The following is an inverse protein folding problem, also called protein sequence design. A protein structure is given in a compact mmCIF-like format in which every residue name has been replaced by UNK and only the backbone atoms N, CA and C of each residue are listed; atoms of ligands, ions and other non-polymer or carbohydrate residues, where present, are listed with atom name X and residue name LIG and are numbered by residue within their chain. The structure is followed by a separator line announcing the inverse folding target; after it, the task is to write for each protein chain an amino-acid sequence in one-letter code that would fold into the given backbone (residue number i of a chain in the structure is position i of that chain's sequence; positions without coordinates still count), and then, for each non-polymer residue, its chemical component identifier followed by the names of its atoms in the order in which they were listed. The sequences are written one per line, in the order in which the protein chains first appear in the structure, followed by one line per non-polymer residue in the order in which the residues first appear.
data_IF_039192319679
#
_entry.id   IF_039192319679
#
_cell.length_a   1.000
_cell.length_b   1.000
_cell.length_c   1.000
_cell.angle_alpha   90.00
_cell.angle_beta   90.00
_cell.angle_gamma   90.00
#
_symmetry.space_group_name_H-M   'P 1'
#
loop_
_entity.id
_entity.type
_entity.pdbx_description
1 polymer ?
#
# COMPACT_ATOMS: atom_id res chain seq x y z
N UNK A 1 -7.27 11.52 -13.29
CA UNK A 1 -7.27 10.18 -13.19
C UNK A 1 -7.32 9.47 -12.15
N UNK A 2 -8.76 9.51 -11.94
CA UNK A 2 -8.97 8.88 -10.21
C UNK A 2 -8.71 7.44 -9.75
N UNK A 3 -8.85 7.34 -8.51
CA UNK A 3 -8.18 6.08 -7.76
C UNK A 3 -8.86 4.77 -8.56
N UNK A 4 -10.07 4.58 -9.14
CA UNK A 4 -10.99 3.63 -9.69
C UNK A 4 -9.97 3.24 -11.28
N UNK A 5 -9.15 4.34 -11.96
CA UNK A 5 -8.76 4.08 -13.18
C UNK A 5 -7.23 3.11 -12.49
N UNK A 6 -6.64 2.72 -11.70
CA UNK A 6 -5.34 2.74 -11.06
C UNK A 6 -5.63 1.04 -10.93
N UNK A 7 -4.93 -0.09 -11.66
CA UNK A 7 -5.43 -1.83 -11.38
C UNK A 7 -4.58 -1.70 -10.22
N UNK A 8 -3.63 -0.95 -9.87
CA UNK A 8 -2.73 -1.35 -8.52
C UNK A 8 -3.74 -1.19 -7.09
N UNK A 9 -4.93 -0.09 -6.98
CA UNK A 9 -5.68 -0.15 -6.34
C UNK A 9 -6.88 -1.45 -6.22
N UNK A 10 -7.29 -1.86 -7.14
CA UNK A 10 -7.95 -2.89 -7.37
C UNK A 10 -7.36 -4.12 -6.65
N UNK A 11 -5.82 -4.36 -6.68
CA UNK A 11 -5.42 -5.59 -6.48
C UNK A 11 -5.39 -5.61 -5.02
N UNK A 12 -4.98 -4.49 -4.54
CA UNK A 12 -4.92 -4.17 -3.21
C UNK A 12 -6.41 -3.95 -2.42
N UNK A 13 -7.24 -3.88 -3.27
CA UNK A 13 -8.71 -3.66 -2.42
C UNK A 13 -8.59 -5.47 -2.51
N UNK A 14 -8.43 -6.21 -3.41
CA UNK A 14 -8.81 -7.31 -3.54
C UNK A 14 -7.84 -8.41 -2.64
N UNK A 15 -6.48 -7.91 -2.21
CA UNK A 15 -5.70 -8.79 -1.28
C UNK A 15 -6.41 -8.28 0.07
N UNK A 16 -6.69 -7.12 0.54
CA UNK A 16 -7.25 -6.53 1.30
C UNK A 16 -8.84 -6.81 2.01
N UNK A 17 -9.58 -7.33 1.01
CA UNK A 17 -10.70 -8.30 1.19
C UNK A 17 -10.92 -9.45 1.15
N UNK A 18 -9.66 -10.30 0.97
CA UNK A 18 -9.40 -11.74 1.55
C UNK A 18 -8.96 -11.42 2.89
N UNK A 19 -8.18 -10.79 3.70
CA UNK A 19 -7.34 -10.42 4.46
C UNK A 19 -8.32 -9.92 5.82
N UNK A 20 -8.79 -8.74 5.51
CA UNK A 20 -10.18 -8.02 6.24
C UNK A 20 -11.20 -8.51 6.46
N UNK A 21 -11.56 -8.85 5.14
CA UNK A 21 -12.78 -10.02 5.01
C UNK A 21 -12.88 -10.93 6.30
N UNK A 22 -12.02 -12.06 5.43
CA UNK A 22 -12.17 -13.31 6.38
C UNK A 22 -11.62 -12.74 7.99
N UNK A 23 -10.92 -12.02 8.36
CA UNK A 23 -11.06 -11.67 10.01
C UNK A 23 -12.70 -11.50 10.24
N UNK A 24 -13.03 -10.29 9.63
CA UNK A 24 -14.61 -9.93 10.32
C UNK A 24 -15.27 -11.11 9.85
N UNK A 25 -15.71 -11.78 8.86
CA UNK A 25 -16.28 -13.06 9.18
C UNK A 25 -16.00 -13.62 10.85
N UNK A 26 -14.70 -14.05 11.39
CA UNK A 26 -14.56 -14.40 12.49
C UNK A 26 -14.79 -14.02 13.36
N UNK A 27 -14.51 -12.67 13.57
CA UNK A 27 -14.58 -11.66 14.57
C UNK A 27 -16.57 -12.10 14.89
N UNK A 28 -16.95 -11.79 13.76
CA UNK A 28 -18.51 -11.82 13.82
C UNK A 28 -18.76 -12.90 14.75
N UNK A 29 -18.41 -14.35 14.36
CA UNK A 29 -18.72 -15.69 14.65
C UNK A 29 -17.91 -16.19 16.73
N UNK A 30 -17.10 -15.24 16.67
CA UNK A 30 -15.97 -15.79 17.70
C UNK A 30 -16.75 -15.38 19.24
N UNK A 31 -17.85 -14.60 19.39
CA UNK A 31 -18.41 -14.44 20.77
C UNK A 31 -19.73 -15.83 20.72
N UNK A 32 -20.50 -15.91 19.71
CA UNK A 32 -21.53 -16.90 19.97
C UNK A 32 -20.70 -18.19 19.63
N UNK A 33 -19.80 -18.56 18.83
CA UNK A 33 -19.20 -19.89 18.94
C UNK A 33 -18.52 -20.12 20.92
N UNK A 34 -17.88 -18.97 21.32
CA UNK A 34 -17.93 -19.28 22.78
C UNK A 34 -18.40 -19.50 23.58
N UNK A 35 -19.68 -18.94 23.55
CA UNK A 35 -21.17 -19.15 23.95
C UNK A 35 -21.64 -20.26 23.81
N UNK A 36 -21.57 -20.64 22.39
CA UNK A 36 -22.57 -22.12 22.38
C UNK A 36 -21.66 -23.15 22.47
N UNK A 37 -20.55 -23.08 22.18
CA UNK A 37 -19.52 -24.40 22.44
C UNK A 37 -18.79 -24.62 23.58
N UNK A 38 -18.62 -23.65 24.35
CA UNK A 38 -17.88 -23.55 25.54
C UNK A 38 -18.94 -23.25 26.46
N UNK A 39 -20.13 -23.20 26.78
CA UNK A 39 -21.22 -22.80 27.67
C UNK A 39 -20.97 -21.59 28.88
N UNK A 40 -20.02 -20.65 28.45
CA UNK A 40 -19.21 -19.51 29.13
C UNK A 40 -20.61 -18.74 29.31
N UNK A 41 -20.50 -17.79 30.31
CA UNK A 41 -21.36 -17.05 30.20
C UNK A 41 -21.59 -16.11 29.09
N UNK A 42 -22.32 -14.99 28.92
CA UNK A 42 -22.45 -13.78 27.79
C UNK A 42 -21.37 -12.80 28.16
N UNK A 43 -21.42 -12.68 29.27
CA UNK A 43 -20.34 -11.71 30.15
C UNK A 43 -18.96 -11.78 29.99
N UNK A 44 -18.33 -13.27 30.00
CA UNK A 44 -17.18 -13.58 29.96
C UNK A 44 -17.37 -13.99 28.58
N UNK A 45 -17.52 -14.66 28.07
CA UNK A 45 -17.99 -14.72 25.88
C UNK A 45 -17.25 -13.44 25.41
N UNK A 46 -18.29 -12.14 25.58
CA UNK A 46 -18.25 -10.69 25.56
C UNK A 46 -16.81 -10.17 26.02
N UNK A 47 -16.40 -10.22 27.21
CA UNK A 47 -15.16 -9.89 27.88
C UNK A 47 -13.86 -10.80 26.89
N UNK A 48 -14.41 -11.84 26.49
CA UNK A 48 -13.12 -12.46 25.63
C UNK A 48 -13.28 -12.32 24.10
N UNK A 49 -14.03 -11.60 23.44
CA UNK A 49 -14.32 -10.80 22.44
C UNK A 49 -14.02 -9.36 22.52
N UNK A 50 -13.69 -8.83 23.80
CA UNK A 50 -13.63 -7.25 23.57
C UNK A 50 -11.74 -7.63 23.59
N UNK A 51 -11.35 -8.45 24.25
CA UNK A 51 -9.80 -8.58 24.52
C UNK A 51 -9.31 -9.10 22.71
N UNK A 52 -10.02 -9.87 22.52
CA UNK A 52 -9.59 -10.69 21.03
C UNK A 52 -9.91 -9.29 19.78
N UNK A 53 -10.71 -8.36 19.78
CA UNK A 53 -10.83 -7.13 19.60
C UNK A 53 -9.56 -6.34 19.55
N UNK A 54 -9.35 -6.15 20.45
CA UNK A 54 -8.01 -5.16 21.21
C UNK A 54 -6.86 -5.83 20.57
N UNK A 55 -6.46 -7.47 20.87
CA UNK A 55 -5.32 -7.68 20.23
C UNK A 55 -5.57 -7.52 18.69
N UNK A 56 -6.83 -7.38 17.76
CA UNK A 56 -6.47 -7.21 16.39
C UNK A 56 -6.25 -5.87 16.04
N UNK A 57 -6.52 -5.10 17.15
CA UNK A 57 -5.72 -3.41 16.93
C UNK A 57 -4.05 -3.27 16.98
N UNK A 58 -3.75 -4.03 17.44
CA UNK A 58 -2.43 -4.49 18.29
C UNK A 58 -1.23 -4.91 17.15
N UNK A 59 -2.07 -6.18 16.70
CA UNK A 59 -1.79 -7.31 15.44
C UNK A 59 -1.72 -6.24 14.49
N UNK A 60 -3.02 -4.87 13.94
CA UNK A 60 -2.87 -4.40 12.45
C UNK A 60 -1.60 -3.71 12.60
N UNK A 61 -1.20 -2.68 13.76
CA UNK A 61 -0.49 -1.79 13.71
C UNK A 61 1.74 -2.51 13.77
N UNK A 62 1.49 -4.02 13.96
CA UNK A 62 2.46 -4.41 14.37
C UNK A 62 2.90 -4.97 12.78
N UNK A 63 2.11 -5.37 11.79
CA UNK A 63 1.97 -5.94 10.55
C UNK A 63 2.33 -4.55 9.77
N UNK A 64 2.14 -3.36 10.00
CA UNK A 64 2.56 -1.69 9.27
C UNK A 64 3.82 -1.08 9.76
N UNK A 65 3.79 -1.90 11.06
CA UNK A 65 5.75 -1.46 11.83
C UNK A 65 6.27 -2.34 10.78
N UNK A 66 6.07 -4.01 10.78
CA UNK A 66 7.20 -4.79 9.99
C UNK A 66 7.15 -4.63 8.85
N UNK A 67 6.42 -4.03 8.17
CA UNK A 67 6.39 -3.49 6.97
C UNK A 67 6.79 -2.43 6.61
N UNK A 68 7.40 -1.11 7.67
CA UNK A 68 8.21 -0.31 7.34
C UNK A 68 9.49 -0.57 7.56
N UNK A 69 9.80 -1.45 8.86
CA UNK A 69 10.79 -1.77 9.20
C UNK A 69 11.82 -2.43 7.78
N UNK A 70 11.06 -3.74 6.74
CA UNK A 70 11.51 -4.10 5.78
C UNK A 70 11.72 -3.08 4.84
N UNK A 71 10.79 -2.07 4.78
CA UNK A 71 11.03 -0.85 3.70
C UNK A 71 12.27 0.15 3.96
N UNK A 72 12.70 -0.46 5.43
CA UNK A 72 14.34 0.40 5.36
C UNK A 72 15.27 -0.21 4.57
N UNK A 73 15.28 -1.70 4.60
CA UNK A 73 15.96 -2.48 4.39
C UNK A 73 15.73 -2.59 2.70
N UNK A 74 15.04 -2.91 2.59
CA UNK A 74 14.48 -3.45 0.98
C UNK A 74 13.54 -2.53 -0.11
N UNK A 75 12.89 -1.27 0.83
CA UNK A 75 12.08 -0.33 -0.28
C UNK A 75 10.96 -1.32 -0.10
N UNK A 76 10.21 -0.34 -1.32
CA UNK A 76 8.74 -0.87 -1.50
C UNK A 76 8.76 -2.38 -2.03
N UNK A 77 9.74 -3.23 -2.61
CA UNK A 77 9.98 -4.13 -2.97
C UNK A 77 9.67 -5.19 -1.33
N UNK A 78 10.43 -4.64 -0.34
CA UNK A 78 9.99 -5.00 0.97
C UNK A 78 8.64 -5.16 1.59
N UNK A 79 8.09 -4.22 1.51
CA UNK A 79 7.17 -3.72 1.95
C UNK A 79 5.42 -5.00 1.03
N UNK A 80 5.68 -5.43 0.21
CA UNK A 80 5.04 -6.50 -1.15
C UNK A 80 5.24 -7.70 -0.65
N UNK A 81 6.52 -7.87 -0.29
CA UNK A 81 7.11 -9.35 0.17
C UNK A 81 6.56 -9.71 1.52
N UNK A 82 6.51 -8.86 2.81
CA UNK A 82 5.66 -8.79 4.17
C UNK A 82 4.79 -8.79 3.89
N UNK A 83 4.14 -8.38 2.92
CA UNK A 83 2.22 -8.52 2.73
C UNK A 83 1.76 -10.24 2.30
N UNK A 84 3.32 -10.29 1.19
CA UNK A 84 2.58 -11.59 0.41
C UNK A 84 3.33 -13.03 1.32
N UNK A 85 4.58 -12.83 2.26
CA UNK A 85 4.35 -13.90 3.45
C UNK A 85 3.64 -13.86 4.00
N UNK A 86 3.28 -12.63 5.29
CA UNK A 86 2.27 -12.85 6.16
C UNK A 86 0.97 -13.13 6.07
N UNK A 87 0.60 -12.84 4.55
CA UNK A 87 -0.61 -13.11 4.15
C UNK A 87 -0.72 -14.41 3.69
N UNK A 88 0.39 -15.39 3.39
CA UNK A 88 0.57 -16.64 3.03
C UNK A 88 0.56 -17.54 4.19
N UNK A 89 1.29 -17.46 5.00
CA UNK A 89 1.48 -17.54 6.23
C UNK A 89 -0.16 -17.74 7.18
N UNK A 90 -0.91 -16.77 6.86
CA UNK A 90 -2.23 -16.74 7.18
C UNK A 90 -2.96 -17.88 6.97
N UNK A 91 -3.16 -18.16 5.57
CA UNK A 91 -3.52 -19.24 4.67
C UNK A 91 -3.24 -20.55 4.99
N UNK A 92 -1.98 -20.26 5.18
CA UNK A 92 -1.37 -22.01 5.78
C UNK A 92 -2.02 -22.21 6.81
N UNK A 93 -1.82 -21.09 8.11
CA UNK A 93 -2.32 -21.55 9.74
C UNK A 93 -4.07 -22.08 9.38
N UNK A 94 -4.71 -21.32 8.46
CA UNK A 94 -6.70 -21.31 8.05
C UNK A 94 -6.22 -23.08 7.73
N UNK A 95 -5.63 -23.11 6.73
CA UNK A 95 -5.48 -25.06 6.27
C UNK A 95 -5.57 -25.44 7.54
N UNK A 96 -4.27 -25.81 8.51
CA UNK A 96 -3.90 -26.15 9.59
C UNK A 96 -4.99 -25.97 10.23
N UNK A 97 -6.04 -25.09 11.06
CA UNK A 97 -6.99 -24.93 11.92
C UNK A 97 -7.80 -25.74 11.21
N UNK A 98 -8.20 -26.04 9.94
CA UNK A 98 -9.45 -27.19 9.07
C UNK A 98 -8.85 -28.52 9.27
N UNK A 99 -7.66 -28.55 9.35
CA UNK A 99 -7.08 -30.33 9.50
C UNK A 99 -6.82 -30.46 10.86
N UNK A 100 -7.28 -29.69 12.30
CA UNK A 100 -7.09 -29.83 13.27
C UNK A 100 -8.57 -29.76 13.53
N UNK A 101 -9.28 -29.85 12.94
CA UNK A 101 -10.97 -29.78 13.90
C UNK A 101 -11.02 -30.69 14.90
N UNK A 102 -10.60 -32.10 14.91
CA UNK A 102 -10.74 -33.06 15.76
C UNK A 102 -10.62 -32.61 17.03
N UNK A 103 -9.45 -31.62 17.01
CA UNK A 103 -8.70 -31.36 18.87
C UNK A 103 -9.06 -29.91 19.45
N UNK A 104 -10.24 -29.79 19.85
CA UNK A 104 -10.16 -28.44 20.51
C UNK A 104 -9.06 -27.57 20.67
N UNK A 105 -8.42 -27.76 21.16
CA UNK A 105 -6.91 -26.64 21.93
C UNK A 105 -6.36 -26.68 20.84
N UNK A 106 -5.86 -27.54 20.13
CA UNK A 106 -5.51 -27.17 18.86
C UNK A 106 -5.89 -26.43 17.58
N UNK A 107 -7.22 -26.15 17.86
CA UNK A 107 -7.59 -25.75 17.09
C UNK A 107 -7.94 -24.23 17.33
N UNK A 108 -8.05 -23.90 18.87
CA UNK A 108 -8.22 -22.40 19.41
C UNK A 108 -6.69 -21.82 18.96
N UNK A 109 -5.67 -22.65 19.57
CA UNK A 109 -3.99 -22.18 19.07
C UNK A 109 -4.12 -21.75 17.75
N UNK A 110 -4.43 -22.46 16.86
CA UNK A 110 -4.56 -22.08 15.02
C UNK A 110 -4.78 -21.12 15.22
N UNK A 111 -6.23 -20.44 15.75
CA UNK A 111 -7.26 -19.70 15.33
C UNK A 111 -6.52 -18.30 15.55
N UNK A 112 -5.84 -18.22 16.85
CA UNK A 112 -5.20 -17.09 17.64
C UNK A 112 -4.51 -16.57 16.70
N UNK A 113 -3.21 -17.62 16.05
CA UNK A 113 -1.96 -17.64 15.39
C UNK A 113 -2.35 -16.76 13.93
N UNK A 114 -3.45 -17.86 13.34
CA UNK A 114 -4.34 -17.53 12.12
C UNK A 114 -4.93 -15.64 12.20
N UNK A 115 -5.47 -15.09 13.37
CA UNK A 115 -5.61 -14.20 13.31
C UNK A 115 -4.59 -12.45 13.32
N UNK A 116 -3.89 -13.27 14.32
CA UNK A 116 -2.48 -12.27 14.50
C UNK A 116 -1.86 -12.16 12.92
N UNK A 117 -1.28 -13.23 12.51
CA UNK A 117 -1.09 -12.88 10.77
C UNK A 117 -2.17 -12.06 10.00
N UNK A 118 -3.35 -12.67 10.19
CA UNK A 118 -4.48 -12.01 9.49
C UNK A 118 -4.74 -10.38 9.38
N UNK A 119 -4.34 -10.02 10.49
CA UNK A 119 -4.52 -8.60 11.22
C UNK A 119 -2.94 -8.17 10.51
N UNK A 120 -1.90 -8.77 10.76
CA UNK A 120 -0.32 -7.73 10.31
C UNK A 120 -0.51 -7.86 8.81
N UNK A 121 -1.58 -8.18 7.98
CA UNK A 121 -1.51 -8.61 6.80
C UNK A 121 -2.32 -7.17 6.39
N UNK A 122 -2.90 -6.98 7.21
CA UNK A 122 -4.20 -5.45 6.83
C UNK A 122 -3.54 -4.65 7.36
N UNK A 123 -2.73 -4.49 7.90
CA UNK A 123 -1.80 -3.48 8.72
C UNK A 123 -0.18 -2.99 7.32
N UNK A 124 -0.12 -3.98 6.99
CA UNK A 124 0.95 -4.20 6.08
C UNK A 124 0.30 -3.73 4.62
N UNK A 125 -0.57 -4.03 3.86
CA UNK A 125 -1.32 -3.33 2.99
C UNK A 125 -1.65 -1.88 3.28
N UNK A 126 -2.04 -1.21 3.93
CA UNK A 126 -2.17 -0.04 4.55
C UNK A 126 -0.67 0.67 4.36
N UNK A 127 -0.19 0.24 4.52
CA UNK A 127 1.60 0.28 4.55
C UNK A 127 2.18 0.42 2.91
N UNK A 128 0.86 0.09 1.63
CA UNK A 128 0.94 0.31 0.46
C UNK A 128 0.57 1.28 -0.37
N UNK A 129 -0.17 1.45 0.21
CA UNK A 129 -2.15 2.22 -0.16
C UNK A 129 -1.11 3.60 -0.62
N UNK A 130 -1.05 4.46 0.34
CA UNK A 130 -0.11 6.11 -0.01
C UNK A 130 1.03 6.00 -0.76
N UNK A 131 1.41 4.93 -1.63
CA UNK A 131 2.35 4.59 -2.83
C UNK A 131 1.62 4.55 -3.80
N UNK A 132 0.17 4.43 -4.35
CA UNK A 132 -0.34 4.51 -5.46
C UNK A 132 -0.87 5.33 -5.71
N UNK A 133 -1.19 6.46 -5.21
CA UNK A 133 -1.83 8.07 -5.71
C UNK A 133 -1.39 8.91 -4.61
N UNK A 134 -1.07 9.75 -4.31
CA UNK A 134 -1.72 10.75 -3.68
C UNK A 134 -2.69 11.85 -3.88
N UNK A 135 -2.70 12.39 -5.03
CA UNK A 135 -3.95 12.96 -5.18
C UNK A 135 -5.30 12.85 -4.97
N UNK A 136 -5.57 11.31 -5.38
CA UNK A 136 -6.90 10.72 -4.89
C UNK A 136 -6.43 9.36 -3.88
N UNK A 137 -5.49 10.19 -3.11
CA UNK A 137 -5.58 9.02 -2.01
C UNK A 137 -6.85 8.14 -1.17
N UNK A 138 -7.57 9.39 -0.51
CA UNK A 138 -8.72 8.65 0.12
C UNK A 138 -9.72 8.21 -0.75
N UNK A 139 -9.75 7.83 -2.70
CA UNK A 139 -10.46 7.60 -3.08
C UNK A 139 -10.18 5.89 -3.18
N UNK A 140 -8.68 5.40 -2.99
CA UNK A 140 -7.86 4.37 -3.29
C UNK A 140 -8.34 4.08 -1.40
N UNK A 141 -8.08 4.59 -0.38
CA UNK A 141 -8.14 4.04 0.22
C UNK A 141 -9.44 3.24 0.76
N UNK A 142 -10.27 4.07 0.60
CA UNK A 142 -11.81 4.13 0.10
C UNK A 142 -11.95 2.39 -0.48
N UNK A 143 -11.49 2.40 -1.48
CA UNK A 143 -11.74 1.37 -2.28
C UNK A 143 -11.15 0.07 -1.60
N UNK A 144 -10.30 0.31 -0.97
CA UNK A 144 -9.69 -0.51 -0.48
C UNK A 144 -10.11 -1.14 0.93
N UNK A 145 -10.38 -0.81 1.31
CA UNK A 145 -11.50 -0.21 3.08
C UNK A 145 -12.68 -1.49 2.18
N UNK A 146 -13.69 -0.77 1.63
CA UNK A 146 -14.63 -1.32 1.23
C UNK A 146 -14.29 -2.52 0.30
N UNK A 147 -13.87 -2.94 -0.48
CA UNK A 147 -12.91 -4.26 -0.52
C UNK A 147 -12.83 -5.40 0.63
N UNK A 148 -12.82 -5.27 1.60
CA UNK A 148 -12.60 -5.52 2.63
C UNK A 148 -14.28 -6.21 3.29
N UNK A 149 -14.98 -5.26 3.48
CA UNK A 149 -16.40 -5.58 3.56
C UNK A 149 -16.99 -6.12 2.62
N UNK A 150 -16.66 -6.31 1.32
CA UNK A 150 -17.10 -7.05 0.36
C UNK A 150 -16.65 -8.35 0.40
N UNK A 151 -15.63 -8.59 0.94
CA UNK A 151 -14.68 -9.70 1.07
C UNK A 151 -15.26 -10.50 2.23
N UNK A 152 -15.65 -9.70 3.11
CA UNK A 152 -16.59 -10.89 4.22
C UNK A 152 -17.54 -11.81 3.47
N UNK A 153 -18.50 -10.26 2.99
CA UNK A 153 -19.81 -11.48 2.17
C UNK A 153 -19.05 -12.22 1.05
N UNK A 154 -18.40 -12.49 0.62
CA UNK A 154 -18.24 -13.17 -0.77
C UNK A 154 -17.93 -13.94 0.07
N UNK A 155 -17.05 -14.04 1.21
CA UNK A 155 -16.39 -15.61 2.06
C UNK A 155 -17.23 -15.99 2.86
N UNK A 156 -18.24 -15.57 3.03
CA UNK A 156 -19.40 -15.66 3.64
C UNK A 156 -20.15 -16.35 3.34
N UNK A 157 -20.21 -15.59 2.08
CA UNK A 157 -21.64 -16.87 1.03
C UNK A 157 -21.52 -17.60 0.21
N UNK A 158 -19.71 -17.69 -0.18
CA UNK A 158 -18.99 -19.04 -0.81
C UNK A 158 -18.87 -20.07 0.13
N UNK A 159 -18.04 -20.08 1.56
CA UNK A 159 -17.79 -21.11 2.07
C UNK A 159 -18.59 -21.44 3.23
N UNK A 160 -19.59 -20.88 3.63
CA UNK A 160 -20.62 -20.78 4.78
C UNK A 160 -21.97 -20.86 5.01
N UNK A 161 -22.47 -20.05 3.50
CA UNK A 161 -24.01 -19.87 3.61
C UNK A 161 -24.59 -20.50 2.86
N UNK A 162 -23.86 -22.15 2.21
CA UNK A 162 -24.47 -23.10 1.49
C UNK A 162 -26.37 -22.75 1.32
N UNK A 163 -26.24 -21.90 0.19
CA UNK A 163 -27.37 -22.65 -0.81
C UNK A 163 -27.81 -24.31 -0.72
N UNK A 164 -29.28 -24.39 -0.38
CA UNK A 164 -29.86 -25.77 -0.97
C UNK A 164 -29.51 -26.63 -2.05
N UNK A 165 -27.69 -26.41 -2.74
CA UNK A 165 -27.71 -27.35 -4.02
C UNK A 165 -26.26 -28.23 -3.25
N UNK A 166 -26.05 -27.58 -2.14
CA UNK A 166 -24.66 -28.38 -1.74
C UNK A 166 -24.41 -28.89 -0.27
N UNK A 167 -25.51 -29.90 0.36
CA UNK A 167 -25.18 -30.62 1.51
C UNK A 167 -24.17 -31.11 2.56
N UNK A 168 -22.83 -30.57 1.80
CA UNK A 168 -21.53 -31.33 2.64
C UNK A 168 -20.57 -30.43 2.65
N UNK A 169 -20.53 -29.13 2.90
CA UNK A 169 -20.09 -28.45 3.49
C UNK A 169 -19.60 -28.41 4.94
N UNK A 170 -18.76 -29.51 5.53
CA UNK A 170 -18.87 -28.71 7.03
C UNK A 170 -17.75 -28.08 7.05
N UNK A 171 -18.39 -27.47 8.49
CA UNK A 171 -17.12 -26.01 8.74
C UNK A 171 -15.76 -26.49 8.46
N UNK A 172 -15.10 -27.59 8.83
CA UNK A 172 -13.63 -27.59 8.31
C UNK A 172 -13.13 -27.53 6.80
N UNK A 173 -14.32 -28.36 5.79
CA UNK A 173 -14.36 -27.87 4.35
C UNK A 173 -14.11 -26.21 3.86
N UNK A 174 -15.25 -25.63 4.62
CA UNK A 174 -15.24 -24.29 4.40
C UNK A 174 -13.67 -23.67 4.78
N UNK A 175 -13.80 -23.81 6.09
CA UNK A 175 -12.05 -23.28 6.38
C UNK A 175 -10.83 -23.68 5.57
N UNK A 176 -10.57 -24.92 4.89
CA UNK A 176 -9.81 -25.28 3.91
C UNK A 176 -9.83 -24.37 2.59
N UNK A 177 -10.54 -24.41 1.75
CA UNK A 177 -10.86 -23.74 0.81
C UNK A 177 -10.76 -22.17 1.15
N UNK A 178 -11.50 -21.10 1.77
CA UNK A 178 -10.97 -20.18 2.64
C UNK A 178 -9.48 -20.10 2.99
N UNK A 179 -9.00 -20.62 3.25
CA UNK A 179 -7.53 -20.83 3.81
C UNK A 179 -6.37 -20.94 2.31
N UNK A 180 -6.77 -22.21 1.42
CA UNK A 180 -6.87 -21.71 0.02
C UNK A 180 -6.50 -20.54 -0.77
N UNK A 181 -8.15 -19.70 -0.98
CA UNK A 181 -8.70 -19.03 -1.30
C UNK A 181 -7.21 -17.68 -0.89
N UNK A 182 -6.87 -17.81 0.38
CA UNK A 182 -5.91 -16.84 1.09
C UNK A 182 -4.31 -17.08 0.74
N UNK A 183 -4.33 -18.43 0.10
CA UNK A 183 -3.00 -18.60 -0.35
C UNK A 183 -2.66 -17.69 -1.90
N UNK A 184 -3.89 -18.24 -2.71
CA UNK A 184 -4.15 -18.03 -4.02
C UNK A 184 -3.73 -16.40 -4.50
N UNK A 185 -4.74 -15.68 -3.44
CA UNK A 185 -5.12 -14.61 -4.11
C UNK A 185 -3.62 -13.44 -3.84
N UNK A 186 -2.73 -13.51 -2.93
CA UNK A 186 -1.66 -12.74 -2.71
C UNK A 186 -0.85 -12.66 -4.32
N UNK A 187 -0.90 -13.89 -5.03
CA UNK A 187 -0.20 -13.96 -6.27
C UNK A 187 -0.48 -13.08 -6.82
N UNK A 188 -1.44 -12.42 -6.85
CA UNK A 188 -1.65 -11.28 -7.25
C UNK A 188 -1.08 -9.48 -7.24
N UNK A 189 -0.57 -9.85 -6.14
CA UNK A 189 0.26 -8.77 -5.30
C UNK A 189 1.48 -8.96 -6.95
N UNK A 190 2.12 -10.13 -7.43
CA UNK A 190 3.20 -10.18 -8.29
C UNK A 190 2.99 -9.12 -9.62
N UNK A 191 1.71 -8.90 -9.79
CA UNK A 191 1.44 -7.89 -10.49
C UNK A 191 1.70 -6.65 -10.32
N UNK A 192 1.82 -6.18 -9.28
CA UNK A 192 1.75 -4.39 -8.59
C UNK A 192 3.51 -4.32 -9.51
N UNK A 193 3.43 -3.49 -10.14
CA UNK A 193 4.92 -2.67 -10.88
C UNK A 193 5.09 -1.70 -10.32
N UNK A 194 5.55 -1.04 -9.79
CA UNK A 194 5.78 0.43 -9.56
C UNK A 194 6.92 1.26 -10.31
N UNK A 195 6.76 1.90 -11.23
CA UNK A 195 7.48 2.44 -12.56
C UNK A 195 8.80 2.71 -11.49
N UNK A 196 9.48 3.43 -10.72
CA UNK A 196 10.63 3.86 -10.20
C UNK A 196 11.03 2.80 -9.04
N UNK A 197 10.00 1.98 -8.40
CA UNK A 197 10.90 1.03 -7.13
C UNK A 197 10.72 -0.30 -7.89
N UNK A 198 10.03 -0.88 -8.66
CA UNK A 198 9.71 -1.87 -9.28
C UNK A 198 8.61 -2.80 -8.89
N UNK A 199 8.61 -4.03 -9.15
CA UNK A 199 7.51 -4.56 -8.33
C UNK A 199 8.54 -6.00 -7.12
N UNK A 200 7.70 -7.18 -7.33
CA UNK A 200 8.23 -8.00 -6.23
C UNK A 200 8.86 -9.08 -7.36
N UNK A 201 8.89 -8.63 -8.64
CA UNK A 201 9.99 -9.72 -9.15
C UNK A 201 10.72 -9.07 -10.00
N UNK A 202 10.35 -7.58 -10.63
CA UNK A 202 11.04 -7.23 -11.25
C UNK A 202 11.58 -5.48 -11.05
N UNK A 203 13.06 -5.47 -11.18
CA UNK A 203 13.36 -3.69 -11.17
C UNK A 203 12.89 -3.14 -11.55
N UNK A 204 12.94 -1.76 -10.66
CA UNK A 204 11.91 -0.45 -11.11
C UNK A 204 13.25 0.23 -12.09
N UNK A 205 12.76 1.61 -13.18
CA UNK A 205 13.62 1.83 -14.11
C UNK A 205 13.70 3.09 -13.09
N UNK A 206 15.58 2.54 -13.43
CA UNK A 206 16.12 4.29 -12.58
C UNK A 206 15.56 5.75 -12.92
N UNK A 207 15.50 5.64 -14.35
CA UNK A 207 15.54 6.68 -15.05
C UNK A 207 14.30 7.73 -14.56
N UNK A 208 13.21 6.97 -14.15
CA UNK A 208 11.56 7.22 -13.87
C UNK A 208 11.99 8.09 -12.33
N UNK A 209 11.74 9.30 -12.31
CA UNK A 209 11.27 10.14 -10.76
C UNK A 209 9.89 9.95 -9.96
N UNK A 210 10.26 10.03 -8.81
CA UNK A 210 9.23 10.60 -7.72
C UNK A 210 8.25 10.86 -8.21
N UNK A 211 9.06 12.15 -8.15
CA UNK A 211 7.95 13.54 -9.13
C UNK A 211 7.34 13.60 -10.52
N UNK A 212 7.69 13.19 -11.25
CA UNK A 212 7.54 12.90 -12.35
C UNK A 212 5.89 11.81 -12.25
N UNK A 213 6.53 10.99 -11.44
CA UNK A 213 5.06 10.41 -11.63
C UNK A 213 3.51 11.23 -10.54
N UNK A 214 4.18 11.93 -9.52
CA UNK A 214 3.00 12.23 -8.71
C UNK A 214 2.83 13.49 -9.52
N UNK A 215 3.14 14.23 -10.44
CA UNK A 215 2.93 15.56 -11.13
C UNK A 215 2.22 14.69 -12.06
N UNK A 216 2.42 13.73 -12.35
CA UNK A 216 1.11 13.48 -13.98
C UNK A 216 -0.04 13.30 -13.52
N UNK A 217 -0.08 13.19 -12.17
CA UNK A 217 -1.99 13.02 -11.64
C UNK A 217 -2.20 14.79 -11.59
N UNK A 218 -1.87 15.53 -11.76
CA UNK A 218 -2.11 16.91 -11.67
C UNK A 218 -2.29 17.88 -13.46
N UNK A 219 -3.58 18.72 -13.03
CA UNK A 219 -3.51 19.51 -14.41
C UNK A 219 -2.53 20.52 -14.61
N UNK A 220 -2.02 20.96 -15.28
CA UNK A 220 -1.78 22.25 -16.06
C UNK A 220 -1.66 23.75 -14.96
N UNK A 221 -2.75 23.58 -15.02
CA UNK A 221 -3.92 25.28 -14.08
C UNK A 221 -3.81 24.85 -12.43
N UNK A 222 -4.14 23.03 -12.00
CA UNK A 222 -3.36 22.86 -10.62
C UNK A 222 -2.82 22.99 -10.23
N UNK A 223 -1.40 22.95 -11.53
CA UNK A 223 0.07 22.98 -11.26
C UNK A 223 0.53 24.81 -10.74
N UNK A 224 -0.10 25.48 -11.56
CA UNK A 224 -0.21 26.96 -11.86
C UNK A 224 -0.47 27.41 -10.13
N UNK A 225 -1.57 26.61 -9.41
CA UNK A 225 -2.27 26.97 -8.26
C UNK A 225 -1.48 26.50 -7.30
N UNK A 226 -0.53 25.44 -7.52
CA UNK A 226 0.37 25.00 -5.99
C UNK A 226 -0.27 23.89 -5.51
N UNK A 227 -1.23 23.51 -5.66
CA UNK A 227 -1.89 22.17 -5.49
C UNK A 227 -1.34 21.18 -5.58
N UNK A 228 -0.36 20.55 -6.03
CA UNK A 228 0.62 19.83 -5.97
C UNK A 228 1.39 19.96 -5.15
N UNK A 229 1.91 20.68 -4.67
CA UNK A 229 3.13 21.58 -3.45
C UNK A 229 2.45 19.67 -2.04
N UNK A 230 2.18 19.23 -1.70
CA UNK A 230 1.99 18.17 -0.80
C UNK A 230 2.42 17.06 -1.65
N UNK A 231 1.79 16.65 -2.75
CA UNK A 231 2.03 15.33 -3.45
C UNK A 231 3.91 15.40 -3.65
N UNK A 232 4.34 16.83 -4.01
CA UNK A 232 5.63 16.80 -4.27
C UNK A 232 6.86 16.46 -3.34
N UNK A 233 6.35 17.53 -1.55
CA UNK A 233 6.84 16.64 -0.55
C UNK A 233 7.22 14.91 -0.33
N UNK A 234 5.95 14.47 -0.88
CA UNK A 234 6.16 13.48 -0.49
C UNK A 234 6.76 12.33 -1.18
N UNK A 235 6.96 12.59 -2.69
CA UNK A 235 7.71 12.37 -3.68
C UNK A 235 9.03 12.58 -3.14
N UNK A 236 9.25 13.88 -2.42
CA UNK A 236 10.87 14.03 -2.26
C UNK A 236 11.23 12.72 -1.40
N UNK A 237 10.08 12.03 -0.39
CA UNK A 237 10.44 11.15 1.10
C UNK A 237 10.41 9.77 0.51
N UNK A 238 9.14 9.78 -0.75
CA UNK A 238 9.56 8.69 -1.18
C UNK A 238 10.63 8.20 -2.28
N UNK A 239 11.90 8.95 -2.56
CA UNK A 239 12.63 8.78 -2.69
C UNK A 239 13.85 7.63 -1.58
N UNK A 240 13.22 7.99 -0.55
CA UNK A 240 14.21 6.88 0.66
C UNK A 240 13.47 5.26 0.56
N UNK A 241 12.47 5.31 -0.46
CA UNK A 241 12.23 3.87 -0.50
C UNK A 241 12.21 2.93 -1.92
N UNK A 242 13.80 3.50 -2.41
CA UNK A 242 14.81 3.09 -3.58
C UNK A 242 15.29 2.03 -2.77
N UNK A 243 15.30 1.14 -3.59
CA UNK A 243 16.37 -0.41 -3.29
C UNK A 243 17.84 0.45 -3.08
N UNK A 244 18.60 0.24 -1.79
CA UNK A 244 19.78 0.50 -1.54
C UNK A 244 21.16 0.44 -3.26
N UNK A 245 20.49 -0.16 -3.53
CA UNK A 245 21.86 -0.42 -4.87
C UNK A 245 21.56 1.04 -5.54
N UNK A 246 20.38 1.24 -5.60
CA UNK A 246 20.30 2.85 -6.61
C UNK A 246 20.54 3.88 -5.94
N UNK A 247 20.39 4.35 -4.44
CA UNK A 247 21.08 4.97 -3.70
C UNK A 247 22.50 5.20 -3.95
N UNK A 248 23.18 4.14 -4.42
CA UNK A 248 25.06 4.39 -4.52
C UNK A 248 25.34 4.96 -5.89
N UNK A 249 24.31 4.81 -6.91
CA UNK A 249 24.48 5.08 -8.58
C UNK A 249 24.27 6.73 -8.15
N UNK A 250 22.84 7.00 -7.77
CA UNK A 250 21.94 8.62 -7.58
C UNK A 250 23.33 9.40 -6.68
N UNK A 251 24.15 9.03 -5.71
CA UNK A 251 25.13 9.66 -5.05
C UNK A 251 26.17 10.03 -6.04
N UNK A 252 26.61 8.78 -6.68
CA UNK A 252 27.88 9.17 -7.53
C UNK A 252 27.34 9.93 -8.86
N UNK A 253 26.10 10.29 -9.15
CA UNK A 253 25.74 11.16 -10.17
C UNK A 253 25.52 12.86 -9.61
N UNK A 254 25.10 12.76 -7.97
CA UNK A 254 24.80 14.10 -7.70
C UNK A 254 26.57 14.77 -7.30
N UNK A 255 26.86 13.52 -7.22
CA UNK A 255 29.04 14.19 -6.76
C UNK A 255 29.31 14.72 -8.02
N UNK A 256 28.90 13.97 -9.06
CA UNK A 256 29.77 13.97 -10.49
C UNK A 256 29.06 15.26 -10.88
N UNK A 257 27.79 15.15 -10.82
CA UNK A 257 27.00 16.67 -10.78
C UNK A 257 27.54 18.28 -10.16
N UNK A 258 28.23 17.50 -8.82
CA UNK A 258 28.71 19.03 -8.10
C UNK A 258 30.18 18.70 -8.11
N UNK A 259 30.92 17.98 -9.06
CA UNK A 259 31.71 17.97 -9.33
C UNK A 259 32.10 18.79 -10.35
N UNK A 260 31.08 18.81 -11.60
CA UNK A 260 31.40 19.77 -12.77
C UNK A 260 31.36 21.20 -12.81
N UNK A 261 32.33 21.30 -12.77
CA UNK A 261 32.84 23.11 -12.86
C UNK A 261 31.60 23.79 -13.35
N UNK A 262 31.50 24.96 -13.04
CA UNK A 262 30.15 25.77 -13.26
C UNK A 262 30.32 25.79 -14.87
N UNK A 263 29.87 25.13 -16.01
CA UNK A 263 29.54 25.90 -16.95
C UNK A 263 29.36 27.22 -17.11
N UNK A 264 30.52 27.93 -17.98
CA UNK A 264 30.46 29.35 -17.63
C UNK A 264 28.96 30.16 -17.68
N UNK A 265 28.62 30.96 -17.14
CA UNK A 265 27.35 31.67 -17.90
C UNK A 265 27.33 32.58 -18.99
N UNK A 266 27.09 31.61 -20.21
CA UNK A 266 26.88 32.51 -21.58
C UNK A 266 25.92 33.14 -21.87
N UNK A 267 24.60 32.99 -20.97
CA UNK A 267 23.53 33.30 -21.50
C UNK A 267 23.46 34.61 -20.39
N UNK A 268 24.39 35.31 -20.07
CA UNK A 268 24.05 36.67 -19.00
C UNK A 268 25.10 37.83 -20.06
N UNK A 269 26.05 37.53 -20.58
CA UNK A 269 26.69 38.59 -21.05
C UNK A 269 25.88 39.23 -22.54
N UNK A 270 25.32 38.47 -23.18
CA UNK A 270 24.68 38.60 -24.54
C UNK A 270 23.21 39.57 -24.30
N UNK A 271 22.91 39.56 -23.57
CA UNK A 271 21.74 40.14 -22.68
C UNK A 271 22.03 41.67 -22.03
N UNK A 272 23.11 41.92 -21.40
CA UNK A 272 23.72 43.12 -20.95
C UNK A 272 24.43 43.74 -21.97
N UNK A 273 24.74 43.71 -23.04
CA UNK A 273 25.35 44.46 -24.64
C UNK A 273 23.70 44.75 -25.59
N UNK A 274 22.60 43.99 -25.66
CA UNK A 274 21.64 44.65 -25.75
C UNK A 274 20.68 45.33 -25.45
N UNK A 275 20.64 45.41 -24.07
CA UNK A 275 20.15 46.29 -23.20
C UNK A 275 20.93 47.58 -22.90
N UNK A 276 22.27 47.53 -22.79
CA UNK A 276 23.08 48.89 -22.91
C UNK A 276 23.10 49.61 -24.04
N UNK A 277 23.55 48.67 -25.45
CA UNK A 277 23.21 49.51 -26.47
C UNK A 277 21.81 49.88 -27.21
N UNK A 278 20.20 49.49 -25.90
CA UNK A 278 19.33 50.17 -26.31
C UNK A 278 19.33 51.20 -25.98
N UNK A 279 19.72 51.34 -24.73
CA UNK A 279 19.65 52.82 -23.66
C UNK A 279 20.67 53.63 -24.60
N UNK A 280 21.86 53.54 -24.54
CA UNK A 280 22.52 54.55 -25.12
C UNK A 280 21.69 54.97 -26.20
N UNK A 281 21.22 54.27 -27.53
CA UNK A 281 20.54 54.59 -28.72
C UNK A 281 18.92 55.52 -28.25
N UNK A 282 18.30 55.57 -27.31
CA UNK A 282 17.51 56.26 -26.56
C UNK A 282 17.42 57.70 -25.81
N UNK A 283 18.58 57.74 -25.28
CA UNK A 283 19.08 58.97 -24.75
C UNK A 283 20.09 59.91 -25.85
N UNK A 284 20.59 59.47 -26.67
CA UNK A 284 20.75 59.89 -27.57
C UNK A 284 20.13 60.57 -28.79
N UNK A 285 18.96 60.23 -29.02
CA UNK A 285 17.07 59.98 -29.30
C UNK A 285 16.46 61.70 -28.88
N UNK A 286 16.65 61.45 -27.41
CA UNK A 286 15.82 62.43 -26.94
C UNK A 286 16.95 63.93 -26.36
N UNK A 287 18.36 63.81 -26.70
CA UNK A 287 19.08 65.07 -27.01
C UNK A 287 18.84 65.63 -28.09
N UNK A 288 19.11 65.45 -29.68
CA UNK A 288 18.81 65.20 -30.72
C UNK A 288 17.30 65.89 -31.43
N UNK A 289 16.06 66.22 -30.15
CA UNK A 289 14.87 66.53 -29.80
C UNK A 289 15.19 67.42 -29.70
N UNK A 290 15.82 68.62 -28.53
CA UNK A 290 15.34 69.76 -28.06
C UNK A 290 17.00 70.92 -28.24
N UNK A 291 17.14 71.36 -29.54
CA UNK A 291 17.27 72.21 -30.03
C UNK A 291 16.76 73.02 -30.88
#
# INVERSE_FOLDING_TARGET
KCALGNYRSWILALCYGFSFGVELTVDNIIVLYLYDQFGLSLVTAGGLGAMFGLMNLFSRASGGALSDLMATRFGIRGRLWVIFIIQLLSGAFCIAMSSLSLNLSGTIATMIIFSIFCQQACGANYGVVPFVSRRAYGGVAGLVGAGGNVGAIITQLAFFQGSEASPHFTVPAGLKWMGVTILIIPLSLLFIHFPMWGGMLFPGDPEVTEEDYYIQEWTAEEIAQGLHSTAMKFAMESKSQRPRSHLKKGRASDLSISLDPPSKPQAIAENVEVVQSSAVAQVAAEEAGSN
#
